data_IF_302155275447
#
_entry.id   IF_302155275447
#
_cell.length_a   1.000
_cell.length_b   1.000
_cell.length_c   1.000
_cell.angle_alpha   90.00
_cell.angle_beta   90.00
_cell.angle_gamma   90.00
#
_symmetry.space_group_name_H-M   'P 1'
#
loop_
_entity.id
_entity.type
_entity.pdbx_description
1 polymer ?
#
# COMPACT_ATOMS: atom_id res chain seq x y z
N UNK A 1 2.94 -6.84 16.09
CA UNK A 1 1.85 -5.65 16.29
C UNK A 1 0.99 -5.76 15.66
N UNK A 2 -0.15 -5.67 16.07
CA UNK A 2 -1.61 -5.84 15.66
C UNK A 2 -2.76 -4.62 14.94
N UNK A 3 -2.47 -4.93 13.61
CA UNK A 3 -3.21 -3.89 13.12
C UNK A 3 -5.11 -4.12 13.25
N UNK A 4 -5.25 -3.67 14.32
CA UNK A 4 -6.59 -4.08 14.90
C UNK A 4 -7.36 -2.59 14.38
N UNK A 5 -7.88 -2.47 13.27
CA UNK A 5 -9.03 -1.38 12.74
C UNK A 5 -10.20 -2.48 13.05
N UNK A 6 -10.86 -2.00 14.48
CA UNK A 6 -12.24 -1.78 14.90
C UNK A 6 -13.43 -1.12 13.99
N UNK A 7 -13.58 -1.05 12.73
CA UNK A 7 -14.53 -0.01 12.04
C UNK A 7 -15.92 -0.15 13.66
N UNK A 8 -16.30 0.96 13.94
CA UNK A 8 -17.45 1.19 14.36
C UNK A 8 -18.01 2.17 14.20
N UNK A 9 -19.40 1.59 13.93
CA UNK A 9 -19.82 3.16 13.44
C UNK A 9 -19.51 4.04 12.48
N UNK A 10 -20.00 3.54 10.81
CA UNK A 10 -19.65 3.95 9.72
C UNK A 10 -17.96 4.67 9.74
N UNK A 11 -17.39 4.50 10.19
CA UNK A 11 -15.67 5.44 10.68
C UNK A 11 -14.71 4.50 10.27
N UNK A 12 -13.56 4.16 9.63
CA UNK A 12 -12.59 4.36 9.51
C UNK A 12 -11.33 5.08 10.38
N UNK A 13 -10.75 4.70 11.11
CA UNK A 13 -9.76 5.44 11.46
C UNK A 13 -9.13 6.21 10.86
N UNK A 14 -8.94 7.77 10.96
CA UNK A 14 -8.55 8.89 10.22
C UNK A 14 -9.57 8.98 8.80
N UNK A 15 -10.61 8.57 8.76
CA UNK A 15 -11.24 8.82 7.19
C UNK A 15 -12.81 8.80 7.81
N UNK A 16 -13.34 9.04 9.28
CA UNK A 16 -14.52 9.76 9.85
C UNK A 16 -14.97 10.75 8.73
N UNK A 17 -16.09 10.77 8.21
CA UNK A 17 -17.03 11.38 7.62
C UNK A 17 -17.58 13.37 8.16
N UNK A 18 -17.21 12.64 9.20
CA UNK A 18 -17.42 14.20 10.51
C UNK A 18 -15.81 14.83 10.20
N UNK A 19 -14.90 14.34 9.76
CA UNK A 19 -14.12 14.84 9.67
C UNK A 19 -13.12 15.44 8.40
N UNK A 20 -13.75 14.29 7.54
CA UNK A 20 -13.07 14.16 6.43
C UNK A 20 -14.27 13.98 5.08
N UNK A 21 -15.65 13.91 5.33
CA UNK A 21 -16.58 13.75 4.31
C UNK A 21 -16.87 14.75 3.52
N UNK A 22 -16.44 15.98 3.51
CA UNK A 22 -16.36 17.15 2.97
C UNK A 22 -14.88 17.69 2.53
N UNK A 23 -14.81 18.11 1.41
CA UNK A 23 -13.43 18.43 0.48
C UNK A 23 -13.09 19.71 1.05
N UNK A 24 -12.05 19.53 1.52
CA UNK A 24 -11.39 20.86 2.32
C UNK A 24 -10.20 21.20 1.62
N UNK A 25 -10.05 22.23 0.50
CA UNK A 25 -8.35 22.50 0.15
C UNK A 25 -8.24 21.77 -0.47
N UNK A 26 -6.63 21.65 -0.77
CA UNK A 26 -6.05 20.74 -1.67
C UNK A 26 -6.12 19.44 -1.31
N UNK A 27 -6.11 18.00 -1.92
CA UNK A 27 -5.76 16.76 -1.34
C UNK A 27 -4.54 16.87 -2.05
N UNK A 28 -3.80 15.43 -1.15
CA UNK A 28 -2.70 14.81 -1.77
C UNK A 28 -3.04 13.21 -1.34
N UNK A 29 -2.54 12.43 -2.55
CA UNK A 29 -2.71 10.88 -2.44
C UNK A 29 -1.92 10.02 -3.43
N UNK A 30 -1.26 8.96 -2.68
CA UNK A 30 -0.56 8.12 -4.04
C UNK A 30 -1.69 7.15 -4.03
N UNK A 31 -1.57 6.59 -5.52
CA UNK A 31 -2.46 5.73 -6.14
C UNK A 31 -0.92 4.70 -6.87
N UNK A 32 -0.85 3.30 -5.74
CA UNK A 32 0.25 2.09 -6.70
C UNK A 32 -0.39 1.23 -6.67
N UNK A 33 0.03 0.35 -7.66
CA UNK A 33 -0.24 -0.74 -8.02
C UNK A 33 0.69 -1.68 -8.17
N UNK A 34 0.30 -3.00 -8.21
CA UNK A 34 1.32 -4.26 -8.68
C UNK A 34 2.72 -4.32 -8.07
N UNK A 35 2.61 -4.34 -6.60
CA UNK A 35 3.60 -4.63 -5.90
C UNK A 35 4.12 -5.97 -5.98
N UNK A 36 2.72 -7.10 -6.09
CA UNK A 36 3.37 -8.25 -6.89
C UNK A 36 4.48 -9.27 -6.95
N UNK A 37 4.42 -9.59 -5.23
CA UNK A 37 5.75 -10.60 -4.42
C UNK A 37 5.62 -11.99 -4.85
N UNK A 38 6.40 -12.12 -5.88
CA UNK A 38 6.87 -13.48 -6.29
C UNK A 38 6.71 -13.67 -8.32
N UNK A 39 6.18 -12.25 -8.73
CA UNK A 39 6.40 -12.56 -9.99
C UNK A 39 7.92 -12.17 -10.85
N UNK A 40 8.88 -11.15 -9.86
CA UNK A 40 10.26 -11.35 -10.39
C UNK A 40 10.72 -12.93 -10.40
N UNK A 41 10.55 -13.44 -9.16
CA UNK A 41 11.32 -14.69 -8.89
C UNK A 41 10.79 -15.91 -10.38
N UNK A 42 9.58 -15.35 -11.18
CA UNK A 42 8.77 -16.12 -11.86
C UNK A 42 9.40 -15.94 -13.12
N UNK A 43 9.73 -14.83 -13.29
CA UNK A 43 10.59 -14.12 -14.64
C UNK A 43 11.64 -14.44 -14.70
N UNK A 44 12.54 -15.06 -14.04
CA UNK A 44 13.70 -15.36 -13.61
C UNK A 44 14.06 -16.81 -13.43
N UNK A 45 12.67 -17.76 -13.94
CA UNK A 45 12.83 -19.10 -13.89
C UNK A 45 12.65 -20.02 -12.53
N UNK A 46 12.04 -19.05 -11.37
CA UNK A 46 11.85 -19.56 -10.10
C UNK A 46 10.40 -20.13 -9.78
N UNK A 47 10.17 -20.30 -8.99
CA UNK A 47 8.44 -20.87 -8.60
C UNK A 47 7.32 -20.01 -7.86
N UNK A 48 7.91 -18.39 -7.90
CA UNK A 48 7.16 -17.18 -7.41
C UNK A 48 7.29 -17.61 -5.42
N UNK A 49 8.31 -18.68 -4.77
CA UNK A 49 8.11 -18.36 -3.86
C UNK A 49 9.17 -17.30 -3.03
N UNK A 50 10.11 -17.18 -3.94
CA UNK A 50 11.22 -15.50 -3.23
C UNK A 50 10.23 -14.29 -3.61
N UNK A 51 10.37 -13.33 -2.93
CA UNK A 51 10.13 -12.26 -2.51
C UNK A 51 10.80 -11.12 -2.19
N UNK A 52 12.26 -11.35 -1.94
CA UNK A 52 12.52 -10.43 -0.82
C UNK A 52 13.23 -8.88 -1.96
N UNK A 53 13.27 -9.66 -3.87
CA UNK A 53 13.35 -8.61 -4.56
C UNK A 53 12.44 -7.30 -4.42
N UNK A 54 11.02 -7.88 -4.45
CA UNK A 54 9.99 -7.10 -4.29
C UNK A 54 9.59 -6.43 -3.25
N UNK A 55 9.96 -7.08 -1.88
CA UNK A 55 10.21 -6.84 -0.91
C UNK A 55 10.53 -5.59 -0.56
N UNK A 56 12.27 -5.74 -1.03
CA UNK A 56 13.14 -4.41 -0.65
C UNK A 56 12.70 -3.45 -2.08
N UNK A 57 11.82 -3.35 -2.79
CA UNK A 57 11.44 -1.93 -3.65
C UNK A 57 10.36 -1.51 -3.06
N UNK A 58 9.23 -2.74 -2.15
CA UNK A 58 8.24 -1.81 -1.55
C UNK A 58 8.71 -0.77 -0.24
N UNK A 59 9.99 -1.67 -0.12
CA UNK A 59 10.40 -0.53 1.46
C UNK A 59 11.14 0.39 0.90
N UNK A 60 11.88 0.60 -0.38
CA UNK A 60 12.07 2.06 -1.00
C UNK A 60 11.11 2.85 -1.49
N UNK A 61 9.62 2.34 -1.79
CA UNK A 61 8.82 2.92 -1.98
C UNK A 61 7.66 3.38 -1.12
N UNK A 62 8.06 2.65 0.04
CA UNK A 62 7.49 3.49 1.43
C UNK A 62 8.20 5.00 1.99
N UNK A 63 9.83 4.73 1.93
CA UNK A 63 10.55 5.77 2.24
C UNK A 63 10.49 6.92 1.23
N UNK A 64 10.27 6.46 0.02
CA UNK A 64 9.96 8.16 -0.85
C UNK A 64 8.79 8.72 -0.79
N UNK A 65 7.33 7.88 -0.22
CA UNK A 65 5.92 8.38 -0.21
C UNK A 65 5.98 9.14 0.79
N UNK A 66 6.96 9.11 1.98
CA UNK A 66 7.39 9.44 3.10
C UNK A 66 8.19 10.54 3.15
N UNK A 67 8.76 10.78 2.66
CA UNK A 67 9.66 12.44 1.72
C UNK A 67 8.54 13.54 1.23
N UNK A 68 7.82 12.49 0.67
CA UNK A 68 6.85 13.60 -0.34
C UNK A 68 6.28 14.82 0.38
N UNK A 69 6.05 15.91 -0.05
CA UNK A 69 5.57 17.20 0.51
C UNK A 69 4.11 18.13 -1.14
N UNK A 70 3.31 18.10 -0.45
CA UNK A 70 2.61 17.83 0.97
C UNK A 70 2.55 15.99 1.25
N UNK A 71 2.24 16.02 2.60
CA UNK A 71 3.17 14.03 2.87
C UNK A 71 1.42 13.74 2.32
N UNK A 72 1.45 12.69 1.64
CA UNK A 72 0.23 12.01 1.04
C UNK A 72 -0.38 11.72 2.35
N UNK A 73 -1.76 11.63 2.34
CA UNK A 73 -2.67 11.05 3.61
C UNK A 73 -3.26 9.82 3.31
N UNK A 74 -3.01 9.06 2.91
CA UNK A 74 -2.95 7.71 2.54
C UNK A 74 -2.39 7.21 0.89
N UNK A 75 -2.05 6.04 0.95
CA UNK A 75 -1.50 5.60 -0.51
C UNK A 75 -3.45 4.27 -0.57
N UNK A 76 -3.64 4.75 -1.69
CA UNK A 76 -4.48 3.55 -2.47
C UNK A 76 -3.27 2.70 -3.25
N UNK A 77 -3.57 1.08 -3.16
CA UNK A 77 -3.22 0.31 -3.71
C UNK A 77 -3.89 -0.87 -4.54
N UNK A 78 -4.28 -0.42 -6.20
CA UNK A 78 -5.10 -0.95 -7.57
C UNK A 78 -5.13 -2.29 -6.95
N UNK A 79 -4.29 -3.02 -7.26
CA UNK A 79 -4.31 -4.90 -7.15
C UNK A 79 -3.04 -5.14 -7.52
N UNK A 80 -3.14 -6.67 -7.86
CA UNK A 80 -2.07 -7.43 -7.85
C UNK A 80 -0.98 -7.41 -7.11
N UNK A 81 -2.08 -7.58 -5.75
CA UNK A 81 -1.19 -7.35 -4.51
C UNK A 81 -0.38 -8.96 -4.06
N UNK A 82 -0.59 -9.81 -4.96
CA UNK A 82 0.60 -10.75 -4.84
C UNK A 82 0.31 -11.86 -5.89
N UNK A 83 1.82 -11.95 -6.75
CA UNK A 83 1.99 -13.20 -7.79
C UNK A 83 1.50 -14.56 -7.49
N UNK A 84 2.34 -15.23 -6.39
CA UNK A 84 2.62 -16.13 -5.75
C UNK A 84 2.95 -16.01 -4.36
N UNK A 85 2.21 -17.17 -3.50
CA UNK A 85 2.64 -17.28 -2.20
C UNK A 85 4.24 -17.74 -1.75
N UNK A 86 4.66 -16.63 -0.70
CA UNK A 86 5.92 -17.37 -0.69
C UNK A 86 6.03 -19.05 -0.13
N UNK A 87 7.15 -20.02 0.04
CA UNK A 87 6.96 -21.11 1.14
C UNK A 87 7.69 -21.10 2.07
#
# INVERSE_FOLDING_TARGET
MSFGIKPSNKCVQYFCAEDEGTWNGSYSFVFATDPQPGFIDVVEGGDGSKWEKEIQLTNQFVKHVNKLNPTPKFVCLGGDIANAFPR
#
